data_IF_049093341503
#
_entry.id   IF_049093341503
#
_cell.length_a   1.000
_cell.length_b   1.000
_cell.length_c   1.000
_cell.angle_alpha   90.00
_cell.angle_beta   90.00
_cell.angle_gamma   90.00
#
_symmetry.space_group_name_H-M   'P 1'
#
loop_
_entity.id
_entity.type
_entity.pdbx_description
1 polymer ?
#
# COMPACT_ATOMS: atom_id res chain seq x y z
N UNK A 1 7.94 -28.54 -25.40
CA UNK A 1 7.54 -27.32 -25.17
C UNK A 1 7.04 -26.59 -24.21
N UNK A 2 6.87 -25.12 -23.47
CA UNK A 2 6.78 -24.55 -22.52
C UNK A 2 5.61 -25.04 -21.53
N UNK A 3 5.97 -26.18 -20.75
CA UNK A 3 5.58 -26.66 -19.37
C UNK A 3 5.04 -25.89 -18.39
N UNK A 4 3.64 -25.71 -18.79
CA UNK A 4 2.84 -25.11 -17.59
C UNK A 4 3.22 -25.56 -15.91
N UNK A 5 4.24 -25.45 -15.27
CA UNK A 5 4.97 -25.56 -14.32
C UNK A 5 3.80 -25.71 -13.18
N UNK A 6 3.60 -26.62 -12.09
CA UNK A 6 2.95 -26.79 -10.41
C UNK A 6 2.88 -25.56 -10.36
N UNK A 7 4.47 -24.68 -9.57
CA UNK A 7 4.30 -23.62 -9.38
C UNK A 7 3.69 -22.27 -10.60
N UNK A 8 3.74 -22.73 -11.39
CA UNK A 8 2.79 -21.70 -12.12
C UNK A 8 0.90 -21.38 -12.21
N UNK A 9 0.88 -22.68 -12.40
CA UNK A 9 -0.63 -22.92 -12.08
C UNK A 9 -1.34 -22.59 -10.46
N UNK A 10 -0.11 -22.91 -9.53
CA UNK A 10 -0.49 -22.37 -7.65
C UNK A 10 -0.35 -21.10 -7.72
N UNK A 11 0.79 -20.40 -8.00
CA UNK A 11 0.38 -18.74 -8.84
C UNK A 11 -0.57 -17.93 -9.31
N UNK A 12 -1.08 -18.50 -10.56
CA UNK A 12 -2.48 -18.42 -11.24
C UNK A 12 -3.66 -17.99 -9.84
N UNK A 13 -3.73 -19.26 -9.32
CA UNK A 13 -4.63 -19.67 -9.02
C UNK A 13 -4.99 -18.88 -7.07
N UNK A 14 -4.03 -18.71 -6.72
CA UNK A 14 -3.51 -17.90 -5.51
C UNK A 14 -3.87 -16.46 -5.93
N UNK A 15 -3.49 -15.88 -6.58
CA UNK A 15 -3.76 -14.62 -7.57
C UNK A 15 -5.05 -14.33 -7.84
N UNK A 16 -6.01 -15.22 -8.37
CA UNK A 16 -6.94 -15.09 -8.72
C UNK A 16 -8.18 -15.37 -7.46
N UNK A 17 -7.61 -16.39 -6.33
CA UNK A 17 -8.64 -15.67 -4.96
C UNK A 17 -8.53 -14.77 -4.33
N UNK A 18 -6.92 -14.23 -4.36
CA UNK A 18 -6.74 -12.76 -3.91
C UNK A 18 -7.43 -11.54 -4.67
N UNK A 19 -7.88 -11.34 -5.80
CA UNK A 19 -8.28 -11.12 -6.71
C UNK A 19 -9.55 -10.74 -6.28
N UNK A 20 -10.50 -12.34 -6.18
CA UNK A 20 -12.06 -12.12 -6.32
C UNK A 20 -12.72 -11.50 -5.15
N UNK A 21 -11.76 -12.15 -3.91
CA UNK A 21 -11.91 -11.85 -1.67
C UNK A 21 -11.29 -10.09 -2.13
N UNK A 22 -10.64 -9.51 -2.20
CA UNK A 22 -10.06 -8.43 -2.48
C UNK A 22 -10.61 -7.28 -3.03
N UNK A 23 -11.34 -7.56 -4.78
CA UNK A 23 -12.08 -7.02 -5.55
C UNK A 23 -13.44 -6.61 -4.62
N UNK A 24 -14.06 -8.12 -4.51
CA UNK A 24 -15.26 -7.91 -3.36
C UNK A 24 -15.24 -7.31 -2.10
N UNK A 25 -14.69 -7.94 -1.41
CA UNK A 25 -14.59 -6.89 -0.12
C UNK A 25 -14.48 -5.76 0.28
N UNK A 26 -13.54 -4.79 -0.82
CA UNK A 26 -12.96 -3.40 -0.95
C UNK A 26 -14.20 -2.79 -1.90
N UNK A 27 -14.75 -3.46 -2.63
CA UNK A 27 -16.38 -2.83 -2.87
C UNK A 27 -17.49 -3.20 -2.36
N UNK A 28 -17.60 -3.87 -1.59
CA UNK A 28 -18.30 -3.29 -0.24
C UNK A 28 -18.05 -2.51 0.80
N UNK A 29 -16.98 -2.20 1.10
CA UNK A 29 -16.67 -1.17 1.75
C UNK A 29 -17.05 0.08 1.47
N UNK A 30 -16.23 0.07 -0.11
CA UNK A 30 -16.54 1.29 -0.88
C UNK A 30 -17.84 1.76 -1.01
N UNK A 31 -19.17 0.89 -0.98
CA UNK A 31 -20.35 0.99 -1.53
C UNK A 31 -21.30 0.72 0.22
N UNK A 32 -20.55 0.44 1.09
CA UNK A 32 -21.12 0.80 2.42
C UNK A 32 -20.86 2.51 2.87
N UNK A 33 -19.30 2.62 2.33
CA UNK A 33 -19.60 4.36 2.59
C UNK A 33 -20.32 5.13 1.80
N UNK A 34 -20.80 4.95 0.93
CA UNK A 34 -21.20 5.95 -0.21
C UNK A 34 -22.84 5.67 -0.02
N UNK A 35 -22.91 4.92 0.54
CA UNK A 35 -24.88 4.51 1.13
C UNK A 35 -25.18 4.88 2.53
N UNK A 36 -24.07 5.80 3.14
CA UNK A 36 -24.61 6.26 4.32
C UNK A 36 -24.50 4.84 5.59
N UNK A 37 -24.73 4.10 5.26
CA UNK A 37 -24.59 2.70 5.85
C UNK A 37 -23.20 2.45 7.07
N UNK A 38 -22.27 3.25 6.51
CA UNK A 38 -20.58 3.80 7.21
C UNK A 38 -21.11 5.12 8.62
N UNK A 39 -22.39 5.19 8.59
CA UNK A 39 -22.78 6.24 10.17
C UNK A 39 -21.93 5.68 11.30
N UNK A 40 -21.48 4.76 11.23
CA UNK A 40 -21.07 3.84 12.09
C UNK A 40 -19.71 4.65 12.49
N UNK A 41 -18.57 4.82 11.42
CA UNK A 41 -17.36 5.95 11.30
C UNK A 41 -17.66 7.06 11.57
N UNK A 42 -16.60 7.77 12.16
CA UNK A 42 -16.41 9.30 12.44
C UNK A 42 -16.60 9.77 11.03
N UNK A 43 -17.19 10.95 10.92
CA UNK A 43 -17.06 11.53 9.69
C UNK A 43 -15.74 12.00 9.31
N UNK A 44 -14.64 12.00 9.83
CA UNK A 44 -13.23 12.09 9.51
C UNK A 44 -12.72 10.98 8.44
N UNK A 45 -12.90 9.89 9.26
CA UNK A 45 -12.51 8.41 8.67
C UNK A 45 -13.24 8.23 7.18
N UNK A 46 -14.19 8.49 7.21
CA UNK A 46 -14.96 8.18 5.39
C UNK A 46 -14.33 8.30 4.66
N UNK A 47 -13.69 9.61 3.88
CA UNK A 47 -12.61 10.51 2.94
C UNK A 47 -11.53 8.88 3.01
N UNK A 48 -11.24 8.98 4.38
CA UNK A 48 -9.58 7.77 4.25
C UNK A 48 -10.24 6.95 4.00
N UNK A 49 -11.19 6.24 3.94
CA UNK A 49 -11.20 4.43 4.39
C UNK A 49 -12.05 4.31 2.52
N UNK A 50 -12.65 5.18 2.01
CA UNK A 50 -13.07 5.23 0.52
C UNK A 50 -12.21 5.12 0.13
N UNK A 51 -10.95 6.39 0.18
CA UNK A 51 -9.46 6.27 -0.46
C UNK A 51 -8.67 4.92 -0.68
N UNK A 52 -8.82 4.26 0.74
CA UNK A 52 -7.87 2.79 0.92
C UNK A 52 -8.66 2.09 0.36
N UNK A 53 -10.08 1.59 0.38
CA UNK A 53 -10.73 0.78 -0.57
C UNK A 53 -10.40 1.09 -2.25
N UNK A 54 -10.38 2.40 -2.53
CA UNK A 54 -10.06 2.72 -3.82
C UNK A 54 -8.92 2.60 -4.31
N UNK A 55 -7.52 2.11 -3.23
CA UNK A 55 -6.33 2.16 -4.23
C UNK A 55 -6.03 1.09 -3.83
N UNK A 56 -6.75 0.21 -3.17
CA UNK A 56 -6.95 -1.37 -3.06
C UNK A 56 -7.77 -2.16 -4.01
N UNK A 57 -8.95 -1.50 -4.72
CA UNK A 57 -9.29 -1.96 -5.88
C UNK A 57 -8.61 -1.42 -7.03
N UNK A 58 -7.97 -0.49 -7.17
CA UNK A 58 -6.63 -0.40 -8.24
C UNK A 58 -5.65 -1.45 -8.38
N UNK A 59 -5.28 -1.49 -6.94
CA UNK A 59 -4.47 -2.80 -6.89
C UNK A 59 -4.47 -4.14 -7.48
N UNK A 60 -6.05 -4.19 -7.08
CA UNK A 60 -6.69 -5.33 -7.43
C UNK A 60 -7.35 -5.78 -8.29
N UNK A 61 -7.76 -4.50 -9.48
CA UNK A 61 -7.90 -4.93 -10.92
C UNK A 61 -6.93 -4.36 -12.27
N UNK A 62 -5.92 -3.72 -11.34
CA UNK A 62 -4.95 -3.63 -12.43
C UNK A 62 -3.26 -4.30 -12.14
N UNK A 63 -2.98 -4.25 -10.90
CA UNK A 63 -1.56 -5.03 -10.37
C UNK A 63 -2.07 -6.12 -11.12
N UNK A 64 -2.73 -7.04 -10.11
CA UNK A 64 -2.86 -8.62 -9.99
C UNK A 64 -2.90 -9.19 -11.26
N UNK A 65 -4.06 -8.59 -12.27
CA UNK A 65 -4.35 -9.06 -13.86
C UNK A 65 -3.26 -8.98 -14.36
N UNK A 66 -2.24 -7.63 -14.64
CA UNK A 66 -1.35 -7.30 -15.56
C UNK A 66 -0.04 -8.45 -14.97
N UNK A 67 0.29 -8.83 -13.50
CA UNK A 67 1.17 -9.47 -13.12
C UNK A 67 0.51 -11.32 -13.60
N UNK A 68 -0.72 -11.38 -13.50
CA UNK A 68 -1.28 -12.22 -14.15
C UNK A 68 -1.06 -12.82 -15.12
N UNK A 69 -1.17 -11.87 -16.37
CA UNK A 69 -1.32 -12.10 -17.57
C UNK A 69 0.44 -11.66 -18.42
N UNK A 70 1.07 -11.01 -17.65
CA UNK A 70 2.27 -10.78 -17.86
C UNK A 70 3.43 -12.60 -17.56
N UNK A 71 2.98 -13.09 -16.51
CA UNK A 71 2.83 -14.10 -16.01
C UNK A 71 2.54 -15.13 -17.08
N UNK A 72 1.67 -15.35 -17.74
CA UNK A 72 1.12 -16.54 -18.97
C UNK A 72 1.69 -15.93 -20.25
N UNK A 73 1.54 -14.80 -20.65
CA UNK A 73 1.74 -14.58 -22.18
C UNK A 73 3.46 -14.42 -22.16
N UNK A 74 4.08 -14.07 -21.68
CA UNK A 74 5.94 -14.01 -22.11
C UNK A 74 6.29 -12.98 -22.67
N UNK A 75 4.92 -12.50 -23.68
CA UNK A 75 5.15 -11.86 -25.20
C UNK A 75 4.14 -10.72 -24.43
N UNK A 76 4.17 -9.38 -24.96
CA UNK A 76 3.25 -8.16 -24.94
C UNK A 76 2.39 -8.28 -26.49
N UNK A 77 1.17 -8.58 -26.51
CA UNK A 77 0.28 -8.04 -27.90
C UNK A 77 -0.63 -6.74 -27.36
N UNK A 78 -0.51 -6.23 -26.62
CA UNK A 78 -1.20 -5.25 -26.74
C UNK A 78 -0.96 -3.74 -27.62
N UNK A 79 0.34 -3.84 -27.92
CA UNK A 79 1.39 -2.41 -28.18
C UNK A 79 2.04 -1.83 -27.51
N UNK A 80 2.51 -0.59 -27.73
CA UNK A 80 3.62 0.35 -26.88
C UNK A 80 2.82 1.30 -26.20
N UNK A 81 1.76 1.66 -26.37
CA UNK A 81 0.72 2.97 -25.79
C UNK A 81 -0.27 1.96 -24.31
N UNK A 82 -0.35 0.79 -24.37
CA UNK A 82 -0.84 -0.06 -23.53
C UNK A 82 0.03 -0.29 -22.75
N UNK A 83 1.35 -0.50 -23.16
CA UNK A 83 2.20 -1.10 -22.43
C UNK A 83 2.95 0.08 -20.93
N UNK A 84 2.81 1.25 -21.47
CA UNK A 84 2.89 2.49 -20.95
C UNK A 84 2.02 2.63 -19.96
N UNK A 85 0.78 2.90 -20.41
CA UNK A 85 -0.26 2.94 -19.85
C UNK A 85 -0.25 2.12 -18.36
N UNK A 86 -0.28 1.01 -19.27
CA UNK A 86 -0.39 -0.24 -18.16
C UNK A 86 0.74 -0.41 -16.59
N UNK A 87 2.28 0.11 -17.01
CA UNK A 87 2.87 0.05 -16.42
C UNK A 87 2.75 1.72 -15.23
N UNK A 88 2.45 2.72 -15.84
CA UNK A 88 2.12 3.61 -15.09
C UNK A 88 0.93 3.39 -14.34
N UNK A 89 -0.50 2.88 -14.37
CA UNK A 89 -1.27 2.83 -13.89
C UNK A 89 -0.93 1.63 -12.25
N UNK A 90 0.05 0.28 -12.78
CA UNK A 90 0.61 -0.20 -11.81
C UNK A 90 0.94 0.64 -10.45
N UNK A 91 2.49 1.71 -10.98
CA UNK A 91 3.23 2.18 -10.32
C UNK A 91 2.37 3.36 -9.22
N UNK A 92 1.14 4.03 -10.08
CA UNK A 92 0.42 4.56 -9.29
C UNK A 92 -0.81 4.21 -8.43
N UNK A 93 -1.04 2.81 -8.57
CA UNK A 93 -1.86 2.06 -7.80
C UNK A 93 -1.16 1.96 -6.37
N UNK A 94 0.54 1.18 -6.85
CA UNK A 94 1.30 0.93 -5.53
C UNK A 94 1.69 2.42 -5.14
N UNK A 95 2.10 3.64 -5.34
CA UNK A 95 2.06 4.99 -4.61
C UNK A 95 0.44 5.35 -3.83
N UNK A 96 -0.24 5.04 -4.52
CA UNK A 96 -1.53 5.44 -3.90
C UNK A 96 -2.17 4.89 -2.40
N UNK A 97 -1.50 3.26 -2.89
CA UNK A 97 -1.83 2.36 -1.34
C UNK A 97 -0.58 3.12 -0.39
N UNK A 98 0.00 3.28 -0.44
CA UNK A 98 1.55 3.45 0.63
C UNK A 98 1.33 4.95 0.91
N UNK A 99 1.22 6.04 0.26
CA UNK A 99 0.92 7.44 0.44
C UNK A 99 -0.54 7.52 1.90
N UNK A 100 -1.46 6.48 1.54
CA UNK A 100 -3.14 6.67 1.78
C UNK A 100 -2.90 6.16 3.20
N UNK A 101 -1.93 5.15 3.48
CA UNK A 101 -1.69 4.75 4.26
C UNK A 101 -0.64 5.74 5.96
N UNK A 102 -0.16 6.21 4.91
CA UNK A 102 0.65 7.67 5.22
C UNK A 102 -0.37 8.93 6.04
N UNK A 103 -1.51 8.72 5.22
CA UNK A 103 -2.64 9.86 5.36
C UNK A 103 -3.47 9.36 6.47
N UNK A 104 -3.59 8.13 6.69
CA UNK A 104 -3.99 7.54 8.03
C UNK A 104 -2.98 7.62 8.99
N UNK A 105 -2.17 7.17 9.06
CA UNK A 105 -1.20 7.52 9.99
C UNK A 105 -0.89 8.73 10.98
N UNK A 106 -0.76 9.42 9.73
CA UNK A 106 -0.87 11.17 10.40
C UNK A 106 -2.23 11.87 10.59
N UNK A 107 -3.19 11.04 10.40
CA UNK A 107 -4.82 11.34 10.81
C UNK A 107 -4.58 11.38 12.33
N UNK A 108 -4.39 10.04 12.43
CA UNK A 108 -4.23 9.26 13.74
C UNK A 108 -3.49 9.85 15.02
N UNK A 109 -1.88 10.31 14.72
CA UNK A 109 -1.32 10.89 15.25
C UNK A 109 -1.98 12.43 15.43
N UNK A 110 -2.40 13.19 14.65
CA UNK A 110 -3.35 14.83 14.92
C UNK A 110 -4.68 14.35 15.63
N UNK A 111 -5.21 13.27 15.52
CA UNK A 111 -6.48 12.82 16.16
C UNK A 111 -6.27 12.19 17.81
N UNK A 112 -5.01 11.98 17.76
CA UNK A 112 -4.68 11.54 19.30
C UNK A 112 -3.81 12.86 20.09
N UNK A 113 -3.00 13.58 19.54
CA UNK A 113 -2.01 14.60 19.89
C UNK A 113 -2.88 16.05 20.14
N UNK A 114 -3.39 16.14 18.93
CA UNK A 114 -4.50 17.01 19.09
C UNK A 114 -5.81 17.16 19.00
N UNK A 115 -6.65 17.11 20.13
CA UNK A 115 -7.80 16.70 19.98
C UNK A 115 -8.35 18.13 19.55
N UNK A 116 -8.31 19.09 19.87
CA UNK A 116 -9.05 20.39 19.72
C UNK A 116 -9.20 20.40 18.42
N UNK A 117 -7.87 19.94 17.57
CA UNK A 117 -8.02 20.67 16.19
C UNK A 117 -8.66 18.92 15.07
N UNK A 118 -9.86 18.43 16.19
CA UNK A 118 -10.88 17.16 15.40
C UNK A 118 -12.19 18.15 15.21
N UNK A 119 -12.14 19.38 14.98
CA UNK A 119 -13.39 20.17 14.01
C UNK A 119 -13.24 20.24 12.41
N UNK A 120 -12.03 20.70 12.04
CA UNK A 120 -11.31 21.09 10.63
C UNK A 120 -10.89 19.28 10.54
N UNK A 121 -11.11 18.10 10.95
CA UNK A 121 -10.67 17.12 10.72
C UNK A 121 -11.12 16.26 8.79
N UNK A 122 -12.05 16.48 9.20
CA UNK A 122 -12.64 16.34 7.42
C UNK A 122 -12.31 16.79 6.41
N UNK A 123 -11.78 18.29 6.66
CA UNK A 123 -10.93 19.08 5.52
C UNK A 123 -9.79 18.86 5.76
N UNK A 124 -9.40 18.77 6.25
CA UNK A 124 -7.44 18.70 6.15
C UNK A 124 -7.31 16.42 6.03
N UNK A 125 -8.16 16.09 6.24
CA UNK A 125 -8.39 14.81 5.79
C UNK A 125 -8.58 14.72 4.14
N UNK A 126 -9.56 15.26 3.50
CA UNK A 126 -9.62 15.58 2.28
C UNK A 126 -8.69 16.64 1.48
N UNK A 127 -7.84 17.67 1.80
CA UNK A 127 -7.38 18.44 1.99
C UNK A 127 -5.11 16.92 1.30
N UNK A 128 -4.86 16.30 2.43
CA UNK A 128 -3.90 15.81 2.19
C UNK A 128 -4.57 14.01 1.73
N UNK A 129 -5.35 13.72 1.47
CA UNK A 129 -5.95 12.56 0.10
C UNK A 129 -5.74 13.70 -0.80
N UNK A 130 -6.29 14.93 -0.62
CA UNK A 130 -5.97 15.44 -2.36
C UNK A 130 -4.14 15.27 -2.95
N UNK A 131 -3.21 15.90 -1.35
CA UNK A 131 -1.85 15.98 -1.98
C UNK A 131 -1.31 14.72 -1.80
N UNK A 132 -1.84 13.26 -1.62
CA UNK A 132 -1.60 12.12 -1.84
C UNK A 132 -1.72 11.84 -3.00
N UNK A 133 -3.00 11.82 -3.51
CA UNK A 133 -3.29 11.13 -4.76
C UNK A 133 -2.58 12.13 -6.29
N UNK A 134 -2.34 13.35 -5.63
CA UNK A 134 -1.55 14.10 -6.89
C UNK A 134 0.07 13.63 -6.77
N UNK A 135 0.62 13.56 -5.61
CA UNK A 135 1.96 13.24 -5.71
C UNK A 135 2.06 11.78 -6.25
N UNK A 136 0.81 10.92 -5.99
CA UNK A 136 1.13 9.48 -6.49
C UNK A 136 1.51 9.19 -8.02
N UNK A 137 0.46 10.23 -8.56
CA UNK A 137 0.14 10.69 -9.93
C UNK A 137 1.45 11.41 -10.85
N UNK A 138 2.39 11.85 -9.96
CA UNK A 138 3.53 12.73 -10.16
C UNK A 138 5.18 11.71 -9.95
N UNK A 139 4.65 11.29 -8.91
CA UNK A 139 5.93 10.47 -8.84
C UNK A 139 5.54 8.58 -9.87
N UNK A 140 4.52 8.47 -10.53
CA UNK A 140 4.24 7.48 -11.49
C UNK A 140 4.33 8.01 -12.26
N UNK A 141 4.47 9.55 -13.30
CA UNK A 141 4.50 10.16 -14.16
C UNK A 141 5.84 9.49 -15.46
N UNK A 142 6.68 9.75 -14.69
CA UNK A 142 7.85 9.28 -15.61
C UNK A 142 7.93 8.10 -16.14
N UNK A 143 7.42 6.72 -15.86
CA UNK A 143 6.52 5.82 -16.20
C UNK A 143 6.07 5.66 -17.97
N UNK A 144 5.48 7.05 -17.70
CA UNK A 144 4.75 7.28 -19.47
C UNK A 144 6.22 7.93 -20.56
N UNK A 145 6.89 8.41 -19.94
CA UNK A 145 7.92 9.10 -20.71
C UNK A 145 9.35 8.27 -21.38
N UNK A 146 9.28 7.35 -20.14
CA UNK A 146 10.70 6.33 -20.21
C UNK A 146 10.52 5.11 -20.48
N UNK A 147 9.41 4.79 -20.64
CA UNK A 147 9.51 3.05 -20.80
C UNK A 147 8.74 3.11 -22.45
N UNK A 148 9.84 2.36 -23.33
CA UNK A 148 9.55 2.21 -24.65
C UNK A 148 9.30 0.56 -24.64
N UNK A 149 8.36 -0.04 -26.01
CA UNK A 149 8.71 -1.44 -26.20
C UNK A 149 10.19 -1.72 -27.16
N UNK A 150 10.46 -2.58 -26.11
CA UNK A 150 11.46 -2.91 -27.15
C UNK A 150 11.23 -4.21 -27.86
N UNK A 151 11.54 -4.45 -29.16
CA UNK A 151 11.40 -5.54 -30.27
C UNK A 151 12.65 -6.33 -29.76
N UNK A 152 13.09 -7.24 -29.96
CA UNK A 152 14.33 -8.05 -29.61
C UNK A 152 14.88 -8.17 -31.18
N UNK A 153 15.92 -7.94 -31.74
CA UNK A 153 16.71 -7.99 -32.59
C UNK A 153 16.53 -9.25 -32.89
N UNK A 154 16.29 -9.55 -34.71
CA UNK A 154 15.93 -10.96 -35.14
C UNK A 154 14.87 -12.01 -34.79
N UNK A 155 13.74 -11.85 -33.88
CA UNK A 155 12.45 -12.19 -33.51
C UNK A 155 11.21 -11.48 -33.49
N UNK A 156 10.05 -12.06 -33.79
CA UNK A 156 9.05 -11.06 -33.70
C UNK A 156 8.63 -11.51 -31.77
N UNK A 157 9.53 -11.19 -31.39
CA UNK A 157 8.97 -10.77 -29.28
C UNK A 157 8.68 -9.61 -29.30
N UNK A 158 7.85 -9.51 -28.17
CA UNK A 158 7.98 -7.95 -28.27
C UNK A 158 7.50 -7.83 -26.37
N UNK A 159 8.93 -7.45 -25.81
CA UNK A 159 8.35 -7.39 -24.40
C UNK A 159 8.29 -6.13 -23.59
N UNK A 160 7.49 -5.56 -23.03
CA UNK A 160 7.02 -4.53 -22.62
C UNK A 160 8.30 -4.35 -20.98
N UNK A 161 9.22 -4.75 -20.94
CA UNK A 161 10.05 -4.69 -20.39
C UNK A 161 11.27 -3.25 -19.97
N UNK A 162 11.35 -3.43 -18.83
CA UNK A 162 12.20 -2.08 -17.88
C UNK A 162 13.74 -2.86 -18.52
N UNK A 163 14.32 -3.95 -19.28
CA UNK A 163 15.55 -4.12 -19.98
C UNK A 163 15.72 -3.44 -20.74
N UNK A 164 16.85 -2.36 -21.15
CA UNK A 164 17.32 -1.82 -22.02
C UNK A 164 16.60 -0.33 -22.06
N UNK A 165 15.84 -0.01 -21.46
CA UNK A 165 15.02 1.49 -21.76
C UNK A 165 15.72 2.23 -21.39
N UNK A 166 16.97 2.14 -20.14
CA UNK A 166 18.14 2.93 -20.30
C UNK A 166 19.28 2.75 -20.53
N UNK A 167 20.51 2.98 -20.85
CA UNK A 167 21.50 3.11 -21.61
C UNK A 167 22.77 2.70 -21.04
N UNK A 168 22.44 2.96 -19.53
CA UNK A 168 23.64 2.86 -18.69
C UNK A 168 23.02 2.05 -17.17
N UNK A 169 23.61 1.23 -16.62
CA UNK A 169 22.71 0.39 -15.40
C UNK A 169 23.04 1.15 -14.20
N UNK A 170 23.42 1.92 -14.34
CA UNK A 170 23.57 3.25 -12.98
C UNK A 170 21.69 4.05 -12.84
N UNK A 171 21.12 4.31 -13.92
CA UNK A 171 20.05 5.20 -14.42
C UNK A 171 18.85 4.01 -14.07
N UNK A 172 18.67 2.57 -14.33
CA UNK A 172 17.80 2.22 -14.17
C UNK A 172 18.17 1.86 -12.49
N UNK A 173 19.40 1.36 -11.81
CA UNK A 173 19.73 1.61 -10.43
C UNK A 173 19.07 2.49 -9.29
N UNK A 174 19.27 3.91 -9.97
CA UNK A 174 18.75 5.40 -9.59
C UNK A 174 17.17 5.37 -9.85
N UNK A 175 17.08 4.78 -10.38
CA UNK A 175 15.74 4.89 -10.82
C UNK A 175 14.64 3.96 -10.10
N UNK A 176 15.36 2.43 -9.85
CA UNK A 176 14.69 1.56 -8.98
C UNK A 176 14.77 1.98 -7.63
N UNK A 177 15.61 2.49 -7.16
CA UNK A 177 16.24 2.86 -5.59
C UNK A 177 15.27 4.13 -5.04
N UNK A 178 14.89 5.26 -5.93
CA UNK A 178 14.11 6.17 -5.97
C UNK A 178 12.25 5.60 -5.94
N UNK A 179 11.99 4.46 -6.33
CA UNK A 179 11.28 3.93 -6.13
C UNK A 179 10.79 3.28 -4.79
N UNK A 180 11.93 2.73 -4.16
CA UNK A 180 12.16 1.57 -3.31
C UNK A 180 12.38 2.10 -2.18
N UNK A 181 12.65 3.87 -2.13
CA UNK A 181 12.62 5.22 -0.89
C UNK A 181 11.04 5.44 -1.12
N UNK A 182 10.38 5.83 -2.19
CA UNK A 182 9.43 6.23 -1.89
C UNK A 182 7.80 5.18 -1.78
N UNK A 183 8.36 4.03 -2.43
CA UNK A 183 7.09 3.16 -1.92
C UNK A 183 7.26 2.71 -0.42
N UNK A 184 8.29 2.72 -0.30
CA UNK A 184 8.68 2.03 1.31
C UNK A 184 9.34 2.50 2.48
N UNK A 185 10.71 3.22 2.53
CA UNK A 185 10.92 3.70 3.50
C UNK A 185 10.35 4.80 3.62
N UNK A 186 10.39 5.59 2.62
CA UNK A 186 9.91 7.08 2.66
C UNK A 186 8.57 6.91 3.96
N UNK A 187 7.10 6.11 3.43
CA UNK A 187 6.24 5.77 4.35
C UNK A 187 6.34 5.17 5.36
N UNK A 188 7.40 4.21 5.57
CA UNK A 188 7.67 3.13 6.68
C UNK A 188 8.51 4.55 8.05
N UNK A 189 8.89 5.42 7.55
CA UNK A 189 9.49 6.89 8.13
C UNK A 189 8.67 7.37 9.36
N UNK A 190 8.10 7.70 8.09
CA UNK A 190 6.51 8.62 8.44
C UNK A 190 5.38 7.97 9.55
N UNK A 191 5.35 6.92 9.27
CA UNK A 191 4.76 5.89 10.12
C UNK A 191 5.66 5.44 11.33
N UNK A 192 6.49 4.90 11.45
CA UNK A 192 7.03 4.77 12.77
C UNK A 192 7.28 6.14 13.37
N UNK A 193 7.64 7.26 12.95
CA UNK A 193 7.76 8.26 13.52
C UNK A 193 6.29 8.70 14.32
N UNK A 194 4.72 8.54 13.53
CA UNK A 194 3.58 9.06 14.13
C UNK A 194 3.30 8.20 14.91
N UNK A 195 3.36 6.63 14.92
CA UNK A 195 2.93 5.85 15.97
C UNK A 195 4.08 6.03 17.30
N UNK A 196 5.41 6.09 17.11
CA UNK A 196 6.03 6.57 18.57
C UNK A 196 5.70 7.91 18.88
N UNK A 197 5.37 8.76 18.61
CA UNK A 197 5.06 9.74 19.26
C UNK A 197 3.33 9.69 19.97
N UNK A 198 2.70 8.07 18.87
CA UNK A 198 1.17 8.52 20.17
C UNK A 198 1.37 7.57 20.71
N UNK A 199 2.55 6.34 20.88
CA UNK A 199 2.79 5.57 22.10
C UNK A 199 3.53 6.24 23.42
N UNK A 200 4.42 7.49 22.93
CA UNK A 200 5.02 8.17 24.10
C UNK A 200 4.08 9.19 24.42
N UNK A 201 3.00 9.74 23.91
CA UNK A 201 2.36 10.46 24.49
C UNK A 201 1.19 9.89 25.60
N UNK A 202 0.71 8.72 24.75
CA UNK A 202 -0.14 7.57 25.79
C UNK A 202 0.48 7.07 27.04
N UNK A 203 1.60 6.74 27.17
CA UNK A 203 1.92 5.81 27.92
C UNK A 203 2.52 7.11 29.23
N UNK A 204 3.02 8.85 28.60
CA UNK A 204 3.26 9.44 29.38
C UNK A 204 1.61 10.09 29.80
N UNK A 205 0.57 10.08 29.18
CA UNK A 205 -0.64 10.51 30.17
C UNK A 205 -1.07 9.35 31.13
N UNK A 206 -0.90 8.22 30.89
CA UNK A 206 -0.81 7.22 31.74
C UNK A 206 -0.22 7.08 33.18
N UNK A 207 1.32 7.81 32.71
CA UNK A 207 1.66 7.57 34.28
C UNK A 207 1.28 8.78 34.55
N UNK A 208 1.12 10.19 34.72
CA UNK A 208 0.78 11.41 34.89
C UNK A 208 -0.60 10.60 35.81
N UNK A 209 -1.61 9.78 35.21
CA UNK A 209 -2.78 9.98 35.94
C UNK A 209 -2.49 8.64 36.70
N UNK A 210 -1.81 7.84 37.21
CA UNK A 210 -1.39 7.18 38.22
C UNK A 210 -0.65 7.86 39.14
N UNK A 211 0.00 8.76 38.72
CA UNK A 211 0.44 9.60 40.61
C UNK A 211 -0.56 10.81 40.75
N UNK A 212 -1.71 11.14 40.08
CA UNK A 212 -2.47 11.61 40.67
C UNK A 212 -3.88 11.14 41.42
N UNK A 213 -4.24 9.71 40.83
CA UNK A 213 -5.14 8.72 41.53
C UNK A 213 -4.56 8.32 42.75
N UNK A 214 -3.40 8.46 42.95
CA UNK A 214 -2.75 8.45 44.76
C UNK A 214 -3.43 9.91 45.13
N UNK A 215 -3.28 10.73 44.69
CA UNK A 215 -4.23 11.84 45.77
C UNK A 215 -5.61 12.62 45.40
N UNK A 216 -6.10 11.96 44.10
CA UNK A 216 -7.45 12.65 44.38
C UNK A 216 -8.33 11.79 43.55
N UNK A 217 -9.17 10.79 44.23
CA UNK A 217 -10.40 10.21 44.09
C UNK A 217 -11.83 11.00 43.53
N UNK A 218 -11.03 11.33 42.45
CA UNK A 218 -12.66 12.10 41.68
C UNK A 218 -12.66 11.66 40.54
N UNK A 219 -13.63 11.03 39.90
CA UNK A 219 -14.20 10.42 38.70
C UNK A 219 -13.30 10.64 37.95
N UNK A 220 -13.08 9.10 37.17
CA UNK A 220 -12.38 8.30 36.39
C UNK A 220 -13.50 8.80 34.65
N UNK A 221 -12.93 9.59 34.37
CA UNK A 221 -13.15 9.85 32.60
C UNK A 221 -11.90 9.19 32.17
N UNK A 222 -12.43 8.14 31.18
CA UNK A 222 -10.90 7.65 30.48
C UNK A 222 -10.25 8.72 29.63
N UNK A 223 -9.04 9.37 30.04
CA UNK A 223 -7.80 10.12 29.08
C UNK A 223 -8.26 10.40 27.68
N UNK A 224 -8.67 9.08 26.96
CA UNK A 224 -8.75 9.00 25.42
C UNK A 224 -9.74 8.61 25.89
N UNK A 225 -11.23 8.89 24.93
CA UNK A 225 -12.02 8.43 24.49
C UNK A 225 -12.18 6.92 23.99
N UNK A 226 -12.85 5.78 24.37
CA UNK A 226 -12.80 4.29 23.71
C UNK A 226 -12.99 4.42 22.95
N UNK A 227 -13.33 5.19 21.95
CA UNK A 227 -13.70 5.28 20.74
C UNK A 227 -12.66 5.54 19.91
N UNK A 228 -11.37 6.65 20.42
CA UNK A 228 -10.16 7.03 19.78
C UNK A 228 -9.33 5.88 19.76
N UNK A 229 -9.34 5.03 21.10
CA UNK A 229 -8.60 3.97 21.08
C UNK A 229 -8.49 2.79 20.04
N UNK A 230 -9.78 2.51 19.83
CA UNK A 230 -10.45 2.07 18.93
C UNK A 230 -9.70 2.11 17.59
N UNK A 231 -10.38 3.10 17.19
CA UNK A 231 -9.28 3.14 15.79
C UNK A 231 -8.36 3.48 15.85
N UNK A 232 -7.02 3.59 16.95
CA UNK A 232 -5.64 3.51 16.91
C UNK A 232 -5.44 2.46 16.70
N UNK A 233 -6.24 1.35 17.60
CA UNK A 233 -5.87 -0.20 17.28
C UNK A 233 -6.29 -0.67 15.90
N UNK A 234 -7.12 -0.22 15.43
CA UNK A 234 -7.18 -0.52 13.72
C UNK A 234 -6.15 -0.06 12.94
N UNK A 235 -6.13 1.33 13.03
CA UNK A 235 -4.68 1.99 12.39
C UNK A 235 -3.50 1.26 12.21
N UNK A 236 -3.09 1.00 13.67
CA UNK A 236 -2.42 0.04 13.98
C UNK A 236 -2.01 -1.41 12.95
N UNK A 237 -2.95 -2.23 13.04
CA UNK A 237 -3.36 -3.48 12.82
C UNK A 237 -3.22 -2.96 11.48
N UNK A 238 -3.74 -1.96 10.14
CA UNK A 238 -3.33 -1.70 8.94
C UNK A 238 -1.96 -1.79 8.75
N UNK A 239 -1.36 -0.82 9.89
CA UNK A 239 -0.23 -0.57 9.07
C UNK A 239 0.78 -1.83 9.06
N UNK A 240 0.55 -2.58 10.35
CA UNK A 240 1.37 -4.22 10.80
C UNK A 240 0.95 -4.35 9.73
N UNK A 241 -0.01 -4.95 9.01
CA UNK A 241 -0.32 -5.68 7.78
C UNK A 241 0.66 -4.91 6.41
N UNK A 242 1.06 -3.82 6.22
CA UNK A 242 1.73 -3.30 5.09
C UNK A 242 3.00 -3.63 5.59
N UNK A 243 3.46 -3.43 6.69
CA UNK A 243 4.83 -3.86 6.94
C UNK A 243 5.03 -5.16 6.94
N UNK A 244 4.01 -6.31 7.42
CA UNK A 244 4.54 -7.59 7.48
C UNK A 244 4.65 -7.60 5.85
N UNK A 245 3.67 -7.83 4.67
CA UNK A 245 3.38 -7.85 3.88
C UNK A 245 4.36 -7.59 3.03
N UNK A 246 4.72 -6.63 2.99
CA UNK A 246 5.66 -5.43 1.99
C UNK A 246 7.21 -5.48 2.07
N UNK A 247 7.57 -5.78 3.65
CA UNK A 247 9.06 -6.01 3.89
C UNK A 247 9.56 -7.33 3.42
N UNK A 248 9.17 -8.35 2.98
CA UNK A 248 9.69 -9.52 2.67
C UNK A 248 10.60 -9.44 0.99
N UNK A 249 9.47 -8.58 0.10
CA UNK A 249 10.05 -8.24 -1.15
C UNK A 249 10.49 -7.20 -1.40
N UNK A 250 10.69 -5.81 -0.42
CA UNK A 250 11.59 -4.99 -0.22
C UNK A 250 12.92 -5.31 -0.01
N UNK A 251 12.77 -6.24 1.31
CA UNK A 251 14.23 -6.68 1.88
C UNK A 251 14.82 -7.48 0.74
N UNK A 252 14.21 -8.01 -0.12
CA UNK A 252 15.20 -8.96 -1.48
C UNK A 252 15.29 -8.43 -2.28
N UNK A 253 14.82 -6.99 -3.01
CA UNK A 253 15.08 -5.88 -3.61
C UNK A 253 16.01 -5.17 -3.08
N UNK A 254 16.46 -4.86 -1.66
CA UNK A 254 17.33 -4.30 -1.29
C UNK A 254 18.74 -5.26 -1.19
N UNK A 255 18.46 -6.94 -1.31
CA UNK A 255 19.86 -7.55 -1.03
C UNK A 255 19.88 -8.05 -2.47
N UNK A 256 19.60 -7.85 -3.30
CA UNK A 256 20.20 -7.70 -4.64
C UNK A 256 20.88 -6.01 -4.92
N UNK A 257 20.90 -5.52 -4.27
CA UNK A 257 21.53 -4.04 -4.31
C UNK A 257 23.03 -4.24 -3.88
N UNK A 258 23.14 -5.10 -2.59
CA UNK A 258 24.39 -5.07 -2.60
C UNK A 258 24.88 -6.56 -3.18
N UNK A 259 23.94 -7.32 -3.74
CA UNK A 259 24.77 -8.76 -4.19
C UNK A 259 24.03 -8.67 -5.69
N UNK A 260 24.43 -7.98 -6.73
CA UNK A 260 23.83 -8.17 -7.55
C UNK A 260 23.56 -9.48 -8.89
N UNK A 261 25.06 -10.31 -8.54
CA UNK A 261 25.43 -11.96 -9.01
C UNK A 261 24.17 -12.52 -8.56
N UNK A 262 23.65 -12.20 -7.40
CA UNK A 262 22.61 -13.41 -6.65
C UNK A 262 21.01 -13.47 -7.39
N UNK A 263 20.78 -12.38 -8.47
CA UNK A 263 19.85 -12.17 -9.26
C UNK A 263 19.70 -13.18 -10.23
N UNK A 264 21.08 -13.82 -10.47
CA UNK A 264 21.30 -14.98 -11.48
C UNK A 264 21.03 -16.44 -10.84
N UNK A 265 21.09 -16.42 -9.76
CA UNK A 265 21.23 -17.22 -8.53
C UNK A 265 19.89 -17.57 -8.36
N UNK A 266 18.72 -16.73 -7.94
CA UNK A 266 17.71 -16.43 -7.33
C UNK A 266 16.63 -16.69 -8.59
N UNK A 267 15.64 -18.26 -7.96
CA UNK A 267 15.04 -18.96 -9.28
C UNK A 267 13.68 -17.44 -8.84
N UNK A 268 13.06 -17.51 -10.44
CA UNK A 268 12.05 -16.44 -10.75
C UNK A 268 10.97 -16.58 -9.95
N UNK A 269 10.28 -17.90 -9.30
CA UNK A 269 9.44 -17.86 -8.22
C UNK A 269 9.20 -17.44 -7.27
N UNK A 270 10.34 -16.91 -6.27
CA UNK A 270 11.22 -15.99 -5.38
C UNK A 270 10.16 -14.88 -5.80
N UNK A 271 10.80 -13.80 -6.21
CA UNK A 271 10.12 -12.63 -6.41
C UNK A 271 8.79 -12.60 -6.57
N UNK A 272 8.23 -13.52 -7.17
CA UNK A 272 6.75 -13.80 -7.48
C UNK A 272 5.94 -13.84 -6.60
N UNK A 273 6.21 -15.04 -5.47
CA UNK A 273 5.70 -15.62 -3.95
C UNK A 273 5.92 -13.86 -3.50
N UNK A 274 7.40 -13.23 -3.39
CA UNK A 274 6.97 -12.39 -2.17
C UNK A 274 5.98 -11.58 -3.12
N UNK A 275 6.05 -11.01 -3.83
CA UNK A 275 4.85 -10.05 -4.54
C UNK A 275 3.73 -10.50 -4.33
N UNK A 276 3.14 -11.78 -4.85
CA UNK A 276 1.89 -12.05 -4.24
C UNK A 276 1.68 -11.83 -2.49
N UNK A 277 2.67 -12.19 -1.68
CA UNK A 277 2.87 -12.31 -0.22
C UNK A 277 2.00 -10.74 0.06
N UNK A 278 2.70 -9.56 -0.51
CA UNK A 278 2.56 -8.27 -0.68
C UNK A 278 1.15 -7.65 -1.03
N UNK A 279 1.00 -8.64 -1.77
CA UNK A 279 -0.62 -8.16 -2.36
C UNK A 279 -1.59 -8.28 -1.28
N UNK A 280 -1.53 -9.63 -0.52
CA UNK A 280 -2.32 -10.02 0.53
C UNK A 280 -2.61 -8.68 1.64
N UNK A 281 -1.84 -7.67 1.79
CA UNK A 281 -2.30 -6.82 2.30
C UNK A 281 -3.51 -5.80 1.88
N UNK A 282 -3.85 -5.97 0.40
CA UNK A 282 -5.37 -5.21 0.35
C UNK A 282 -6.67 -5.91 1.28
N UNK A 283 -6.08 -7.22 0.93
CA UNK A 283 -7.24 -8.38 1.67
C UNK A 283 -7.37 -8.20 2.99
N UNK A 284 -5.81 -7.29 3.60
CA UNK A 284 -6.35 -7.47 5.24
C UNK A 284 -6.97 -6.45 5.61
N UNK A 285 -7.28 -5.09 4.46
CA UNK A 285 -7.80 -3.99 5.31
C UNK A 285 -9.14 -4.11 5.36
N UNK A 286 -10.25 -4.36 4.37
CA UNK A 286 -11.79 -5.07 4.97
C UNK A 286 -12.47 -5.82 5.72
N UNK A 287 -11.23 -7.07 6.08
CA UNK A 287 -11.24 -7.85 7.47
C UNK A 287 -10.92 -6.57 8.47
N UNK A 288 -10.27 -6.04 8.63
CA UNK A 288 -9.53 -5.19 9.56
C UNK A 288 -10.94 -4.20 9.76
N UNK A 289 -11.19 -3.37 8.81
CA UNK A 289 -12.50 -2.92 8.87
C UNK A 289 -13.64 -3.16 9.57
N UNK A 290 -13.93 -4.65 9.31
CA UNK A 290 -15.08 -5.50 9.85
C UNK A 290 -14.92 -5.66 11.20
N UNK A 291 -14.01 -6.12 11.71
CA UNK A 291 -13.46 -6.13 13.20
C UNK A 291 -14.15 -5.01 13.93
N UNK A 292 -13.67 -4.10 13.88
CA UNK A 292 -13.64 -2.30 14.43
C UNK A 292 -14.68 -2.01 14.15
N UNK A 293 -15.38 -2.29 13.08
CA UNK A 293 -16.84 -1.91 12.91
C UNK A 293 -18.03 -2.37 13.01
N UNK A 294 -18.55 -2.49 14.09
CA UNK A 294 -19.48 -3.86 14.68
C UNK A 294 -21.14 -3.09 14.16
#
# INVERSE_FOLDING_TARGET
LPSFSVAARCRVATTLVLFVFAAASNLSVLISVFWGRGYRLGAHLRPVIASLAAADLMMSFIVMPLDAVWNITVQWYAGDVMCKLMCFLKLFAMHSAAFILVVVSLDRYRAILHPLDSLDAVRRNRRMLAVAWSLSVLLASPQLFIFRTIKAEGVDFTQCVTHGSFLHLWQETTYNMFHFVTLYIFPLLVMIFCYTRIFTKINGQIHENKDNESCLRRSGGDVIPKARMKTLKMSVVIVSSFVICWTPYYLLGIWYWFHPAMIQHTPEYVHHMLFVFGNLNTCCDPIIYSFYTP
#
